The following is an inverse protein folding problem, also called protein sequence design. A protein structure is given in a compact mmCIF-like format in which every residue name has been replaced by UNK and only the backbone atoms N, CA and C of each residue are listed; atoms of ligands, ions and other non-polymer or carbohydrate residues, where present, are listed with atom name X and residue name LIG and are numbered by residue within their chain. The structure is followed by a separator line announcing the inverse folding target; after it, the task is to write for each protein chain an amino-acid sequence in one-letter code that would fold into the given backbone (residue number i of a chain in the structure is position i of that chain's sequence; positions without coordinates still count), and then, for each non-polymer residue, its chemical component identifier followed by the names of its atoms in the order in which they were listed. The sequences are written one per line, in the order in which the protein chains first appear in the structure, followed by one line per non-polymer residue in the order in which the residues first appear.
data_IF_739789983088
#
_entry.id   IF_739789983088
#
_cell.length_a   1.000
_cell.length_b   1.000
_cell.length_c   1.000
_cell.angle_alpha   90.00
_cell.angle_beta   90.00
_cell.angle_gamma   90.00
#
_symmetry.space_group_name_H-M   'P 1'
#
loop_
_entity.id
_entity.type
_entity.pdbx_description
1 polymer ?
#
# COMPACT_ATOMS: atom_id res chain seq x y z
N UNK A 1 -9.91 24.73 9.35
CA UNK A 1 -9.79 24.78 7.80
C UNK A 1 -8.90 23.57 7.33
N UNK A 2 -9.60 23.35 5.94
CA UNK A 2 -9.87 22.13 5.74
C UNK A 2 -8.09 22.06 4.99
N UNK A 3 -7.53 20.67 5.21
CA UNK A 3 -6.33 20.27 4.54
C UNK A 3 -5.83 20.64 3.15
N UNK A 4 -5.05 21.31 2.84
CA UNK A 4 -4.83 21.78 1.08
C UNK A 4 -4.64 20.49 0.35
N UNK A 5 -5.33 20.77 -0.99
CA UNK A 5 -5.45 19.77 -1.78
C UNK A 5 -6.67 18.60 -1.85
N UNK A 6 -7.98 19.07 -0.76
CA UNK A 6 -9.35 18.19 -0.41
C UNK A 6 -10.44 19.45 -0.62
N UNK A 7 -11.11 19.85 -1.77
CA UNK A 7 -11.30 20.37 -2.77
C UNK A 7 -12.83 19.92 -3.19
N UNK A 8 -13.99 20.15 -3.15
CA UNK A 8 -15.00 19.59 -4.33
C UNK A 8 -14.62 19.55 -5.71
N UNK A 9 -14.46 18.61 -6.09
CA UNK A 9 -14.72 18.21 -7.31
C UNK A 9 -13.31 17.66 -7.62
N UNK A 10 -12.43 17.86 -7.09
CA UNK A 10 -10.81 16.75 -6.87
C UNK A 10 -10.64 15.29 -6.84
N UNK A 11 -10.14 14.73 -7.39
CA UNK A 11 -10.32 12.93 -7.78
C UNK A 11 -9.11 12.74 -6.58
N UNK A 12 -9.49 11.32 -5.68
CA UNK A 12 -8.35 11.36 -4.10
C UNK A 12 -8.52 9.52 -4.35
N UNK A 13 -7.68 9.39 -4.24
CA UNK A 13 -7.13 8.07 -3.92
C UNK A 13 -8.32 7.59 -2.13
N UNK A 14 -8.59 6.20 -2.10
CA UNK A 14 -8.70 5.68 -0.97
C UNK A 14 -7.71 4.58 -0.82
N UNK A 15 -7.31 4.10 0.20
CA UNK A 15 -7.02 2.76 0.22
C UNK A 15 -6.88 1.50 -0.65
N UNK A 16 -8.08 1.58 -1.50
CA UNK A 16 -8.50 0.94 -2.35
C UNK A 16 -8.00 1.49 -3.47
N UNK A 17 -7.51 0.81 -4.56
CA UNK A 17 -7.29 1.30 -6.04
C UNK A 17 -8.18 1.62 -6.81
N UNK A 18 -8.95 2.47 -6.33
CA UNK A 18 -9.93 3.31 -6.90
C UNK A 18 -10.31 4.22 -6.68
N UNK A 19 -10.50 5.12 -7.92
CA UNK A 19 -10.16 7.28 -7.61
C UNK A 19 -11.58 7.27 -7.40
N UNK A 20 -11.68 8.44 -6.52
CA UNK A 20 -13.50 9.15 -6.21
C UNK A 20 -13.54 10.56 -6.44
N UNK A 21 -14.17 10.74 -6.51
CA UNK A 21 -14.58 12.78 -7.06
C UNK A 21 -15.28 12.89 -5.81
N UNK A 22 -14.56 14.57 -4.56
CA UNK A 22 -15.14 14.53 -4.18
C UNK A 22 -16.65 15.34 -4.06
N UNK A 23 -18.13 15.04 -3.87
CA UNK A 23 -18.72 15.78 -3.79
C UNK A 23 -19.53 16.56 -2.43
N UNK A 24 -18.90 16.36 -1.71
CA UNK A 24 -19.51 17.73 -0.28
C UNK A 24 -18.32 17.64 0.34
N UNK A 25 -17.93 18.69 0.90
CA UNK A 25 -17.11 18.88 2.57
C UNK A 25 -17.86 19.10 3.62
N UNK A 26 -18.25 18.27 4.81
CA UNK A 26 -18.88 18.61 5.78
C UNK A 26 -18.03 19.48 6.93
N UNK A 27 -17.02 18.77 6.93
CA UNK A 27 -16.26 19.45 7.79
C UNK A 27 -14.60 19.51 7.66
N UNK A 28 -13.66 19.80 8.75
CA UNK A 28 -12.24 20.11 8.17
C UNK A 28 -11.61 17.99 7.84
N UNK A 29 -12.25 17.17 8.54
CA UNK A 29 -12.09 16.01 8.68
C UNK A 29 -12.86 14.95 7.57
N UNK A 30 -14.34 15.57 7.54
CA UNK A 30 -15.07 14.18 6.88
C UNK A 30 -15.44 15.15 5.59
N UNK A 31 -15.44 14.22 4.22
CA UNK A 31 -15.99 14.22 3.18
C UNK A 31 -16.76 13.32 2.68
N UNK A 32 -17.83 13.73 1.78
CA UNK A 32 -18.79 13.01 1.43
C UNK A 32 -18.48 12.77 -0.26
N UNK A 33 -17.73 11.32 -0.66
CA UNK A 33 -17.61 10.92 -1.82
C UNK A 33 -18.52 10.46 -2.53
N UNK A 34 -18.90 10.83 -3.97
CA UNK A 34 -19.44 10.49 -5.08
C UNK A 34 -19.13 9.10 -5.40
N UNK A 35 -20.63 8.00 -4.94
CA UNK A 35 -20.89 6.58 -5.25
C UNK A 35 -21.56 6.73 -6.31
N UNK A 36 -20.85 5.97 -7.27
CA UNK A 36 -21.73 5.82 -8.33
C UNK A 36 -22.20 3.97 -8.02
N UNK A 37 -23.59 4.23 -8.72
CA UNK A 37 -24.23 3.23 -7.95
C UNK A 37 -23.81 1.58 -8.28
N UNK A 38 -23.20 1.14 -6.87
CA UNK A 38 -22.44 -0.03 -6.90
C UNK A 38 -23.15 -1.07 -6.60
N UNK A 39 -23.17 -2.35 -7.09
CA UNK A 39 -23.49 -3.36 -6.69
C UNK A 39 -23.79 -3.65 -4.55
N UNK A 40 -22.70 -2.91 -4.49
CA UNK A 40 -22.54 -2.72 -2.77
C UNK A 40 -22.55 -1.58 -2.33
N UNK A 41 -23.43 -2.08 -1.35
CA UNK A 41 -23.32 -0.22 -0.40
C UNK A 41 -21.96 -0.23 -0.13
N UNK A 42 -21.47 1.41 -0.14
CA UNK A 42 -20.69 1.53 0.48
C UNK A 42 -20.76 2.97 1.39
N UNK A 43 -20.03 3.58 2.28
CA UNK A 43 -20.42 4.47 3.38
C UNK A 43 -20.04 5.50 2.28
N UNK A 44 -20.78 6.64 2.23
CA UNK A 44 -20.64 8.00 1.40
C UNK A 44 -19.34 9.07 2.13
N UNK A 45 -19.25 8.61 3.34
CA UNK A 45 -18.41 9.73 4.13
C UNK A 45 -17.35 8.43 4.61
N UNK A 46 -16.09 9.61 4.24
CA UNK A 46 -14.97 9.62 4.71
C UNK A 46 -13.91 10.36 5.21
N UNK A 47 -13.27 9.47 6.01
CA UNK A 47 -12.18 10.65 7.01
C UNK A 47 -10.69 10.79 6.29
N UNK A 48 -10.70 12.46 5.74
CA UNK A 48 -9.23 12.98 5.27
C UNK A 48 -7.67 12.27 5.76
N UNK A 49 -8.16 11.60 6.97
CA UNK A 49 -6.73 11.17 6.72
C UNK A 49 -6.65 9.68 6.46
N UNK A 50 -7.65 9.03 5.86
CA UNK A 50 -7.39 8.04 4.81
C UNK A 50 -7.21 7.93 3.62
N UNK A 51 -7.71 8.91 3.30
CA UNK A 51 -7.12 9.31 1.78
C UNK A 51 -5.63 10.12 1.83
N UNK A 52 -5.43 9.65 0.45
CA UNK A 52 -4.47 10.63 -0.26
C UNK A 52 -4.62 11.56 -1.14
N UNK A 53 -4.10 12.69 -1.32
CA UNK A 53 -4.54 13.30 -1.63
C UNK A 53 -3.70 13.25 -3.83
N UNK A 54 -4.75 13.04 -4.84
CA UNK A 54 -3.84 12.76 -5.98
C UNK A 54 -2.68 13.73 -6.19
N UNK A 55 -2.16 14.17 -6.24
CA UNK A 55 -0.48 14.95 -7.09
C UNK A 55 -1.09 14.29 -8.55
N UNK A 56 -1.68 15.58 -9.26
CA UNK A 56 -1.72 15.61 -10.97
C UNK A 56 0.07 15.88 -10.85
N UNK A 57 0.54 14.82 -11.16
CA UNK A 57 2.19 14.22 -11.89
C UNK A 57 2.11 15.15 -13.16
N UNK A 58 2.23 16.43 -13.35
CA UNK A 58 3.44 16.82 -14.90
C UNK A 58 3.20 15.66 -15.69
N UNK A 59 2.34 15.84 -16.86
CA UNK A 59 3.04 14.77 -17.86
C UNK A 59 4.44 14.58 -18.07
N UNK A 60 5.19 13.69 -18.03
CA UNK A 60 6.41 13.03 -18.29
C UNK A 60 6.34 14.42 -19.22
N UNK A 61 7.49 15.23 -19.03
CA UNK A 61 8.29 15.88 -20.13
C UNK A 61 9.01 14.56 -21.12
N UNK A 62 8.80 14.62 -22.28
CA UNK A 62 9.14 13.70 -23.30
C UNK A 62 10.16 14.65 -23.84
N UNK A 63 11.86 14.50 -23.38
CA UNK A 63 12.75 14.58 -23.85
C UNK A 63 13.59 13.66 -24.40
N UNK A 64 13.40 14.09 -26.08
CA UNK A 64 14.39 13.23 -26.53
C UNK A 64 15.53 13.10 -26.06
N UNK A 65 16.00 12.19 -25.44
CA UNK A 65 17.62 12.08 -25.03
C UNK A 65 17.95 11.01 -26.33
N UNK A 66 18.35 11.83 -27.24
CA UNK A 66 19.54 11.66 -28.28
C UNK A 66 20.72 10.65 -27.27
N UNK A 67 20.39 8.97 -27.35
CA UNK A 67 21.25 8.33 -26.80
C UNK A 67 21.68 7.42 -27.85
N UNK A 68 23.00 8.01 -27.78
CA UNK A 68 24.33 7.41 -28.72
C UNK A 68 24.61 6.13 -28.20
N UNK A 69 24.41 5.11 -29.28
CA UNK A 69 24.55 3.64 -28.94
C UNK A 69 25.55 3.34 -28.44
N UNK A 70 25.97 3.73 -27.57
CA UNK A 70 27.39 3.24 -26.99
C UNK A 70 27.03 2.02 -26.09
N UNK A 71 27.07 0.44 -26.87
CA UNK A 71 26.78 -0.69 -26.01
C UNK A 71 27.83 -1.31 -25.03
N UNK A 72 28.38 -0.28 -24.68
CA UNK A 72 29.35 -0.72 -23.42
C UNK A 72 29.02 -0.78 -22.12
N UNK A 73 27.82 -1.74 -22.59
CA UNK A 73 27.26 -3.15 -21.53
C UNK A 73 28.08 -4.24 -21.80
N UNK A 74 29.29 -4.09 -21.22
CA UNK A 74 30.22 -5.32 -21.22
C UNK A 74 29.09 -5.90 -20.35
N UNK A 75 28.25 -7.21 -20.18
CA UNK A 75 28.36 -8.06 -19.31
C UNK A 75 29.15 -9.08 -18.21
N UNK A 76 29.65 -7.79 -17.43
CA UNK A 76 30.39 -8.53 -16.15
C UNK A 76 29.65 -9.27 -15.73
N UNK A 77 30.02 -10.89 -16.15
CA UNK A 77 29.03 -11.74 -15.40
C UNK A 77 29.24 -11.27 -14.09
N UNK A 78 27.71 -11.34 -13.57
CA UNK A 78 27.40 -11.33 -12.08
C UNK A 78 28.04 -12.95 -11.66
N UNK A 79 28.73 -11.84 -10.51
CA UNK A 79 29.23 -13.25 -9.53
C UNK A 79 28.21 -14.16 -9.47
N UNK A 80 28.95 -15.39 -9.38
CA UNK A 80 27.89 -16.51 -9.35
C UNK A 80 27.50 -16.63 -8.00
N UNK A 81 25.70 -16.25 -7.88
CA UNK A 81 24.83 -16.35 -6.73
C UNK A 81 25.90 -16.58 -5.19
N UNK A 82 26.44 -15.62 -4.98
CA UNK A 82 27.08 -16.00 -3.49
C UNK A 82 26.47 -15.96 -2.15
N UNK A 83 25.06 -16.57 -2.62
CA UNK A 83 24.03 -17.12 -1.39
C UNK A 83 24.33 -18.48 -0.70
N UNK A 84 25.62 -18.11 0.13
CA UNK A 84 25.72 -19.37 1.33
C UNK A 84 24.44 -18.95 2.54
N UNK A 85 23.48 -19.77 2.76
CA UNK A 85 23.04 -19.52 3.68
C UNK A 85 23.80 -19.46 5.17
N UNK A 86 24.29 -17.97 5.36
CA UNK A 86 24.79 -17.68 6.96
C UNK A 86 24.19 -19.04 8.53
N UNK A 87 25.19 -19.60 8.34
CA UNK A 87 24.85 -20.46 9.56
C UNK A 87 24.27 -19.29 10.53
N UNK A 88 22.98 -19.00 11.25
CA UNK A 88 22.63 -18.37 11.95
C UNK A 88 21.73 -20.03 12.96
N UNK A 89 22.24 -20.00 13.72
CA UNK A 89 21.98 -21.37 15.10
C UNK A 89 20.05 -21.25 14.78
N UNK A 90 19.47 -20.03 14.73
CA UNK A 90 17.87 -19.80 14.41
C UNK A 90 17.03 -20.46 13.79
N UNK A 91 17.46 -20.96 12.46
CA UNK A 91 17.07 -21.90 11.72
C UNK A 91 16.65 -23.51 11.66
N UNK A 92 15.47 -23.35 12.07
CA UNK A 92 15.50 -24.72 12.60
C UNK A 92 14.26 -25.10 11.51
N UNK A 93 14.69 -26.81 10.83
CA UNK A 93 13.73 -27.13 10.25
C UNK A 93 12.56 -28.03 10.60
N UNK A 94 11.59 -27.22 10.59
CA UNK A 94 10.12 -28.24 11.34
C UNK A 94 9.69 -28.90 10.48
N UNK A 95 9.53 -30.22 10.85
CA UNK A 95 8.50 -31.17 9.71
C UNK A 95 7.19 -31.05 9.76
N UNK A 96 6.45 -30.95 10.87
CA UNK A 96 5.17 -30.62 10.74
C UNK A 96 4.56 -29.96 12.22
N UNK A 97 3.95 -28.91 12.27
CA UNK A 97 3.44 -28.09 13.02
C UNK A 97 2.15 -29.42 14.03
N UNK A 98 2.29 -29.64 15.10
CA UNK A 98 0.87 -29.66 15.60
C UNK A 98 -0.24 -29.84 15.52
N UNK A 99 -0.39 -28.65 16.07
CA UNK A 99 -1.19 -27.97 16.88
C UNK A 99 -1.39 -26.15 16.75
N UNK A 100 -2.20 -25.73 16.53
CA UNK A 100 -2.82 -24.22 16.49
C UNK A 100 -3.87 -23.77 17.58
N UNK A 101 -2.97 -22.87 18.50
CA UNK A 101 -4.09 -22.06 19.45
C UNK A 101 -4.38 -20.65 19.48
N UNK A 102 -5.58 -20.71 19.41
CA UNK A 102 -5.60 -19.02 19.49
C UNK A 102 -6.29 -18.44 21.51
N UNK A 103 -5.07 -17.75 21.34
CA UNK A 103 -5.25 -17.40 22.81
C UNK A 103 -5.96 -16.06 22.64
N UNK A 104 -6.40 -16.00 23.53
CA UNK A 104 -7.24 -14.20 23.87
C UNK A 104 -6.31 -13.66 25.33
N UNK A 105 -5.38 -12.88 24.83
CA UNK A 105 -4.75 -12.14 26.32
C UNK A 105 -5.43 -11.17 27.04
N UNK A 106 -6.17 -11.15 27.92
CA UNK A 106 -6.53 -10.54 28.43
C UNK A 106 -5.83 -9.02 28.75
N UNK A 107 -4.98 -8.72 29.06
CA UNK A 107 -4.33 -7.15 28.98
C UNK A 107 -4.37 -6.72 27.68
N UNK A 108 -4.10 -6.82 26.60
CA UNK A 108 -4.19 -6.31 25.45
C UNK A 108 -5.31 -7.27 24.84
N UNK A 109 -6.54 -6.40 24.31
CA UNK A 109 -8.04 -7.18 23.64
C UNK A 109 -7.38 -7.29 22.05
N UNK A 110 -6.02 -7.89 21.88
CA UNK A 110 -5.40 -8.98 20.66
C UNK A 110 -5.66 -10.21 21.06
N UNK A 111 -6.24 -11.15 19.69
CA UNK A 111 -6.05 -12.45 19.97
C UNK A 111 -4.62 -12.71 18.83
N UNK A 112 -3.91 -13.71 19.78
CA UNK A 112 -2.25 -14.16 19.07
C UNK A 112 -2.69 -15.62 18.86
N UNK A 113 -2.37 -16.37 17.51
CA UNK A 113 -2.09 -17.68 17.25
C UNK A 113 -0.56 -18.25 17.42
N UNK A 114 -1.26 -19.35 18.80
CA UNK A 114 0.57 -19.70 19.20
C UNK A 114 0.34 -21.27 18.71
N UNK A 115 1.56 -21.35 17.70
CA UNK A 115 1.75 -23.00 17.37
C UNK A 115 2.72 -23.64 17.98
N UNK A 116 1.92 -24.90 18.77
CA UNK A 116 2.78 -25.68 19.16
C UNK A 116 3.42 -26.57 18.33
N UNK A 117 4.57 -26.44 18.46
CA UNK A 117 5.85 -27.38 18.02
C UNK A 117 5.86 -28.37 18.20
#
# INVERSE_FOLDING_TARGET
RVKAGFEKGKSIWLYIPKAFRIEEIWDDFRLRRKVKATDYSVNPWVHISRLKPRVVLTKRTTIEVDVENDDGFEAALLPEDSWQPGRSNDVAEMELIQDVQWVKRTSIAIRSREYLI
#
